data_IF_018127817467
#
_entry.id   IF_018127817467
#
_cell.length_a   1.000
_cell.length_b   1.000
_cell.length_c   1.000
_cell.angle_alpha   90.00
_cell.angle_beta   90.00
_cell.angle_gamma   90.00
#
_symmetry.space_group_name_H-M   'P 1'
#
loop_
_entity.id
_entity.type
_entity.pdbx_description
1 polymer ?
#
# COMPACT_ATOMS: atom_id res chain seq x y z
N UNK A 1 -9.23 22.89 -9.38
CA UNK A 1 -10.27 21.60 -10.46
C UNK A 1 -10.64 20.81 -8.91
N UNK A 2 -11.55 20.29 -8.56
CA UNK A 2 -12.27 19.76 -7.57
C UNK A 2 -11.58 18.37 -7.46
N UNK A 3 -10.13 18.38 -6.92
CA UNK A 3 -8.65 17.33 -6.75
C UNK A 3 -9.32 16.38 -5.90
N UNK A 4 -10.11 14.97 -6.33
CA UNK A 4 -10.24 13.84 -5.15
C UNK A 4 -9.17 13.61 -4.45
N UNK A 5 -8.03 14.33 -5.05
CA UNK A 5 -6.33 13.54 -3.69
C UNK A 5 -5.70 12.48 -4.92
N UNK A 6 -6.70 11.87 -6.03
CA UNK A 6 -6.23 10.95 -6.65
C UNK A 6 -4.50 11.32 -7.89
N UNK A 7 -4.04 10.16 -7.80
CA UNK A 7 -3.13 10.29 -8.65
C UNK A 7 -3.59 10.95 -10.44
N UNK A 8 -2.74 11.22 -11.19
CA UNK A 8 -3.19 11.31 -12.43
C UNK A 8 -3.85 10.29 -13.32
N UNK A 9 -3.47 9.35 -12.96
CA UNK A 9 -3.57 7.71 -13.50
C UNK A 9 -5.20 7.65 -13.27
N UNK A 10 -5.07 7.33 -11.40
CA UNK A 10 -6.38 7.35 -10.91
C UNK A 10 -7.95 8.11 -11.73
N UNK A 11 -7.38 9.14 -11.29
CA UNK A 11 -8.25 10.49 -11.99
C UNK A 11 -8.81 10.12 -13.57
N UNK A 12 -8.12 9.61 -13.99
CA UNK A 12 -8.39 9.51 -15.64
C UNK A 12 -9.14 7.98 -15.52
N UNK A 13 -8.70 7.24 -14.58
CA UNK A 13 -9.74 5.68 -14.71
C UNK A 13 -11.04 6.79 -14.26
N UNK A 14 -11.42 7.17 -13.30
CA UNK A 14 -12.24 7.65 -12.50
C UNK A 14 -13.46 8.41 -13.45
N UNK A 15 -12.44 9.75 -14.16
CA UNK A 15 -13.30 9.94 -15.29
C UNK A 15 -13.86 9.14 -16.60
N UNK A 16 -13.14 8.13 -17.17
CA UNK A 16 -13.83 6.86 -17.80
C UNK A 16 -14.81 6.24 -17.42
N UNK A 17 -14.68 5.79 -15.97
CA UNK A 17 -15.91 5.71 -15.51
C UNK A 17 -17.19 6.29 -15.40
N UNK A 18 -17.52 7.60 -14.69
CA UNK A 18 -18.10 8.63 -14.95
C UNK A 18 -18.53 8.61 -16.32
N UNK A 19 -17.40 8.70 -17.83
CA UNK A 19 -18.32 8.48 -19.29
C UNK A 19 -19.15 7.77 -19.67
N UNK A 20 -18.67 6.18 -19.20
CA UNK A 20 -19.10 5.29 -18.96
C UNK A 20 -20.42 5.13 -18.52
N UNK A 21 -20.69 5.67 -16.96
CA UNK A 21 -21.71 5.42 -16.16
C UNK A 21 -23.30 6.65 -16.63
N UNK A 22 -22.35 7.93 -17.29
CA UNK A 22 -23.21 8.79 -18.64
C UNK A 22 -23.73 8.53 -19.34
N UNK A 23 -22.87 7.52 -20.31
CA UNK A 23 -23.30 7.09 -21.69
C UNK A 23 -24.99 5.88 -21.43
N UNK A 24 -24.55 5.05 -20.45
CA UNK A 24 -25.58 3.99 -19.57
C UNK A 24 -26.91 5.15 -19.52
N UNK A 25 -26.92 5.83 -18.35
CA UNK A 25 -28.02 6.99 -18.15
C UNK A 25 -28.75 7.45 -19.20
N UNK A 26 -27.93 7.90 -20.68
CA UNK A 26 -28.41 8.53 -21.41
C UNK A 26 -29.79 7.43 -22.54
N UNK A 27 -28.61 6.09 -22.30
CA UNK A 27 -29.43 5.55 -23.28
C UNK A 27 -30.57 5.03 -22.49
N UNK A 28 -30.99 4.59 -21.20
CA UNK A 28 -31.86 4.14 -20.22
C UNK A 28 -33.24 5.55 -20.49
N UNK A 29 -32.44 6.45 -20.32
CA UNK A 29 -33.63 6.96 -20.00
C UNK A 29 -34.41 7.67 -22.16
N UNK A 30 -33.24 7.38 -22.82
CA UNK A 30 -34.49 6.44 -24.25
C UNK A 30 -34.98 6.10 -24.11
N UNK A 31 -34.78 4.58 -23.88
CA UNK A 31 -35.52 3.33 -23.17
C UNK A 31 -36.86 3.26 -22.86
N UNK A 32 -36.64 4.29 -21.74
CA UNK A 32 -37.94 5.04 -21.05
C UNK A 32 -38.76 5.71 -21.88
N UNK A 33 -38.38 6.56 -22.46
CA UNK A 33 -38.81 7.48 -23.43
C UNK A 33 -39.75 6.78 -24.99
N UNK A 34 -39.22 5.66 -24.98
CA UNK A 34 -39.46 4.71 -25.86
C UNK A 34 -40.83 3.73 -25.41
N UNK A 35 -40.43 3.23 -24.09
CA UNK A 35 -41.99 2.49 -23.69
C UNK A 35 -43.10 3.86 -24.16
N UNK A 36 -43.57 5.24 -24.02
CA UNK A 36 -43.97 5.92 -23.61
C UNK A 36 -44.87 6.19 -25.26
N UNK A 37 -43.45 6.22 -26.15
CA UNK A 37 -44.25 6.54 -27.74
C UNK A 37 -45.33 5.37 -28.21
N UNK A 38 -44.44 4.31 -27.35
CA UNK A 38 -44.57 3.40 -27.89
C UNK A 38 -46.31 2.67 -27.21
N UNK A 39 -46.58 3.22 -26.22
CA UNK A 39 -48.04 2.98 -25.70
C UNK A 39 -48.66 4.21 -26.45
N UNK A 40 -48.47 5.34 -26.97
CA UNK A 40 -49.36 6.13 -27.86
C UNK A 40 -49.22 6.04 -29.24
N UNK A 41 -48.15 5.03 -29.97
CA UNK A 41 -48.41 5.28 -31.21
C UNK A 41 -49.50 3.51 -31.47
N UNK A 42 -49.66 2.75 -30.29
CA UNK A 42 -50.12 0.93 -30.45
C UNK A 42 -51.73 1.58 -29.85
N UNK A 43 -51.80 2.21 -28.33
CA UNK A 43 -52.79 2.25 -27.79
C UNK A 43 -53.95 3.65 -27.87
N UNK A 44 -53.33 5.42 -27.81
CA UNK A 44 -53.69 5.77 -27.61
C UNK A 44 -53.97 6.42 -29.37
N UNK A 45 -54.52 5.87 -29.97
CA UNK A 45 -54.56 5.87 -31.47
C UNK A 45 -56.20 6.38 -31.74
N UNK A 46 -56.96 6.29 -31.17
CA UNK A 46 -58.68 6.81 -30.87
C UNK A 46 -58.64 8.02 -30.57
N UNK A 47 -59.88 8.61 -31.20
CA UNK A 47 -60.42 9.98 -30.70
C UNK A 47 -60.81 10.38 -29.37
N UNK A 48 -61.72 9.32 -28.82
CA UNK A 48 -62.50 9.43 -27.71
C UNK A 48 -61.42 8.00 -26.75
N UNK A 49 -61.93 8.03 -25.26
CA UNK A 49 -61.35 7.19 -24.38
C UNK A 49 -62.44 7.12 -23.60
N UNK A 50 -62.99 5.71 -22.88
CA UNK A 50 -63.19 5.94 -21.83
C UNK A 50 -62.60 6.04 -20.31
N UNK A 51 -62.65 6.26 -19.01
CA UNK A 51 -62.12 6.31 -17.92
C UNK A 51 -61.24 5.11 -17.59
N UNK A 52 -62.30 4.07 -17.46
CA UNK A 52 -61.54 2.81 -17.47
C UNK A 52 -60.16 2.20 -18.44
N UNK A 53 -60.44 2.49 -19.66
CA UNK A 53 -59.26 2.09 -20.48
C UNK A 53 -58.25 2.80 -20.56
N UNK A 54 -58.25 4.23 -20.39
CA UNK A 54 -57.07 5.32 -20.02
C UNK A 54 -56.68 4.45 -18.72
N UNK A 55 -57.11 4.52 -17.24
CA UNK A 55 -56.88 3.74 -16.10
C UNK A 55 -55.93 2.37 -16.40
N UNK A 56 -56.25 2.04 -17.32
CA UNK A 56 -55.61 0.80 -17.92
C UNK A 56 -53.85 0.80 -18.70
N UNK A 57 -54.35 1.67 -19.39
CA UNK A 57 -53.17 1.98 -20.45
C UNK A 57 -52.21 2.54 -19.18
N UNK A 58 -52.74 3.37 -18.11
CA UNK A 58 -52.12 3.75 -17.35
C UNK A 58 -51.02 2.56 -16.18
N UNK A 59 -51.75 1.94 -15.66
CA UNK A 59 -51.27 0.99 -14.82
C UNK A 59 -50.35 0.16 -15.95
N UNK A 60 -50.73 -0.33 -17.33
CA UNK A 60 -49.50 -0.96 -17.79
C UNK A 60 -48.82 -0.60 -18.43
N UNK A 61 -48.93 1.06 -18.56
CA UNK A 61 -47.05 1.58 -18.74
C UNK A 61 -46.21 2.03 -17.40
N UNK A 62 -47.14 2.12 -16.12
CA UNK A 62 -46.40 1.92 -14.76
C UNK A 62 -45.90 0.53 -15.15
N UNK A 63 -46.24 -0.45 -14.92
CA UNK A 63 -45.62 -1.50 -14.73
C UNK A 63 -44.36 -2.01 -15.93
N UNK A 64 -44.42 -1.61 -16.38
CA UNK A 64 -43.48 -1.89 -17.67
C UNK A 64 -42.16 -0.79 -17.61
N UNK A 65 -42.38 0.65 -17.23
CA UNK A 65 -41.49 1.59 -16.82
C UNK A 65 -40.91 1.43 -15.56
N UNK A 66 -41.30 0.74 -14.31
CA UNK A 66 -40.99 0.20 -13.27
C UNK A 66 -40.53 -1.01 -13.70
N UNK A 67 -40.54 -2.35 -14.31
CA UNK A 67 -39.85 -3.41 -14.81
C UNK A 67 -38.39 -2.58 -15.08
N UNK A 68 -38.39 -1.85 -16.31
CA UNK A 68 -36.94 -0.92 -16.80
C UNK A 68 -36.31 -0.46 -15.96
N UNK A 69 -36.97 0.42 -14.83
CA UNK A 69 -36.01 1.03 -13.91
C UNK A 69 -35.27 0.29 -12.99
N UNK A 70 -36.51 -0.55 -12.49
CA UNK A 70 -35.70 -1.64 -11.74
C UNK A 70 -34.78 -2.32 -11.89
N UNK A 71 -34.54 -2.66 -13.19
CA UNK A 71 -33.56 -3.96 -13.77
C UNK A 71 -32.51 -3.16 -14.09
N UNK A 72 -32.44 -1.58 -14.62
CA UNK A 72 -30.97 -0.78 -14.51
C UNK A 72 -30.67 -0.42 -13.56
N UNK A 73 -31.19 -0.41 -12.15
CA UNK A 73 -31.12 -0.10 -10.67
C UNK A 73 -29.71 -1.65 -10.03
N UNK A 74 -30.36 -2.46 -10.65
CA UNK A 74 -29.96 -3.80 -10.52
C UNK A 74 -28.75 -4.15 -10.99
N UNK A 75 -29.09 -3.67 -12.47
CA UNK A 75 -27.46 -3.80 -13.09
C UNK A 75 -26.37 -2.75 -12.78
N UNK A 76 -26.66 -1.52 -12.20
CA UNK A 76 -26.01 -0.61 -11.90
C UNK A 76 -25.17 -0.99 -10.58
N UNK A 77 -26.11 -1.80 -9.80
CA UNK A 77 -25.45 -2.43 -8.52
C UNK A 77 -24.44 -3.27 -9.18
N UNK A 78 -25.15 -3.98 -9.89
CA UNK A 78 -23.75 -5.24 -10.49
C UNK A 78 -22.64 -4.72 -11.25
N UNK A 79 -22.73 -3.78 -11.95
CA UNK A 79 -21.64 -3.52 -12.55
C UNK A 79 -20.40 -2.89 -11.58
N UNK A 80 -21.08 -2.39 -10.19
CA UNK A 80 -19.77 -1.74 -9.21
C UNK A 80 -19.40 -2.97 -9.04
N UNK A 81 -20.09 -3.54 -8.30
CA UNK A 81 -19.58 -4.81 -7.76
C UNK A 81 -18.69 -5.38 -9.06
N UNK A 82 -18.43 -5.44 -10.06
CA UNK A 82 -17.44 -5.55 -10.99
C UNK A 82 -16.22 -4.95 -10.78
N UNK A 83 -16.48 -3.78 -10.73
CA UNK A 83 -15.13 -2.37 -10.88
C UNK A 83 -14.74 -2.86 -9.32
N UNK A 84 -15.55 -3.35 -7.98
CA UNK A 84 -15.15 -3.51 -7.17
C UNK A 84 -14.34 -5.00 -7.10
N UNK A 85 -14.30 -5.62 -7.59
CA UNK A 85 -13.86 -6.87 -8.01
C UNK A 85 -12.62 -6.57 -8.71
N UNK A 86 -12.60 -5.58 -9.94
CA UNK A 86 -11.22 -5.46 -10.61
C UNK A 86 -10.40 -4.79 -9.90
N UNK A 87 -10.71 -3.87 -8.77
CA UNK A 87 -9.67 -3.38 -7.96
C UNK A 87 -9.27 -4.21 -7.35
N UNK A 88 -10.03 -4.56 -6.24
CA UNK A 88 -9.35 -5.74 -5.83
C UNK A 88 -8.64 -6.96 -5.82
N UNK A 89 -8.95 -7.66 -6.80
CA UNK A 89 -7.91 -8.34 -7.85
C UNK A 89 -6.66 -7.90 -8.01
N UNK A 90 -6.28 -6.26 -8.25
CA UNK A 90 -5.31 -5.62 -8.26
C UNK A 90 -4.54 -5.80 -6.94
N UNK A 91 -5.24 -5.10 -6.15
CA UNK A 91 -4.85 -4.73 -4.54
C UNK A 91 -4.17 -5.94 -4.04
N UNK A 92 -4.89 -6.92 -4.22
CA UNK A 92 -4.67 -8.52 -3.68
C UNK A 92 -2.78 -9.11 -3.92
N UNK A 93 -2.80 -8.66 -5.72
CA UNK A 93 -1.57 -8.73 -6.47
C UNK A 93 -0.64 -8.46 -5.88
N UNK A 94 -0.87 -7.12 -5.08
CA UNK A 94 0.23 -6.49 -4.21
C UNK A 94 0.19 -6.57 -2.34
N UNK A 95 -0.58 -7.33 -2.27
CA UNK A 95 -1.22 -7.94 -0.90
C UNK A 95 -1.30 -6.38 0.01
N UNK A 96 -2.13 -5.71 -0.81
CA UNK A 96 -2.60 -4.85 0.01
C UNK A 96 -4.46 -5.21 0.39
N UNK A 97 -4.63 -4.79 1.82
CA UNK A 97 -6.20 -5.08 2.46
C UNK A 97 -6.96 -3.32 2.15
N UNK A 98 -7.76 -3.55 1.34
CA UNK A 98 -8.54 -2.41 0.91
C UNK A 98 -9.96 -2.11 1.44
N UNK A 99 -10.65 -1.30 2.20
CA UNK A 99 -11.58 -1.03 3.20
C UNK A 99 -12.43 -0.25 2.59
N UNK A 100 -13.31 0.06 2.33
CA UNK A 100 -14.71 0.58 2.01
C UNK A 100 -15.78 1.81 3.12
N UNK A 101 -15.38 2.33 3.69
CA UNK A 101 -16.59 3.73 4.44
C UNK A 101 -17.40 3.79 3.67
N UNK A 102 -18.52 2.45 4.07
CA UNK A 102 -19.89 2.36 3.33
C UNK A 102 -20.94 3.74 3.68
N UNK A 103 -20.94 4.16 4.77
CA UNK A 103 -21.16 5.31 5.26
C UNK A 103 -21.20 6.88 4.82
N UNK A 104 -19.92 6.61 3.66
CA UNK A 104 -19.15 7.91 2.82
C UNK A 104 -20.44 7.73 1.98
N UNK A 105 -20.63 6.61 1.16
CA UNK A 105 -21.41 6.64 -0.05
C UNK A 105 -22.86 7.09 -0.01
N UNK A 106 -23.30 7.73 1.04
CA UNK A 106 -24.49 8.85 1.05
C UNK A 106 -23.92 9.68 1.80
N UNK A 107 -22.49 10.42 1.66
CA UNK A 107 -22.26 11.78 1.80
C UNK A 107 -22.65 12.85 0.96
N UNK A 108 -23.64 13.79 0.94
CA UNK A 108 -24.56 14.42 -0.29
C UNK A 108 -23.43 14.94 -0.70
N UNK A 109 -22.12 16.23 0.59
CA UNK A 109 -21.11 16.83 0.15
C UNK A 109 -20.42 16.16 -0.65
N UNK A 110 -19.83 15.09 -0.90
CA UNK A 110 -19.29 14.02 -1.59
C UNK A 110 -19.63 14.18 -2.66
N UNK A 111 -21.03 13.59 -2.47
CA UNK A 111 -22.23 13.37 -4.27
C UNK A 111 -22.00 14.51 -5.04
N UNK A 112 -22.20 16.11 -4.02
CA UNK A 112 -22.14 17.45 -4.86
C UNK A 112 -20.95 17.59 -5.92
N UNK A 113 -19.77 17.39 -5.47
CA UNK A 113 -18.33 17.32 -5.49
C UNK A 113 -18.53 16.77 -6.66
N UNK A 114 -18.56 14.86 -6.56
CA UNK A 114 -18.65 14.21 -8.21
C UNK A 114 -19.25 14.59 -8.70
N UNK A 115 -20.50 15.36 -8.70
CA UNK A 115 -22.04 15.85 -10.09
C UNK A 115 -21.12 17.15 -10.25
N UNK A 116 -20.44 18.07 -9.99
CA UNK A 116 -19.87 19.60 -10.41
C UNK A 116 -18.31 18.84 -11.14
N UNK A 117 -18.24 17.97 -10.60
CA UNK A 117 -17.20 17.59 -11.40
C UNK A 117 -17.36 16.86 -12.34
N UNK A 118 -18.21 16.33 -12.75
CA UNK A 118 -19.30 15.59 -13.92
C UNK A 118 -19.34 17.21 -14.97
N UNK A 119 -20.28 17.88 -14.57
CA UNK A 119 -20.27 18.92 -15.07
C UNK A 119 -19.33 19.75 -15.93
N UNK A 120 -18.35 19.93 -15.06
CA UNK A 120 -16.87 20.63 -15.79
C UNK A 120 -16.41 19.83 -16.76
N UNK A 121 -16.09 18.91 -16.93
CA UNK A 121 -15.15 18.52 -17.37
C UNK A 121 -15.78 17.95 -19.03
N UNK A 122 -17.22 17.72 -18.91
CA UNK A 122 -18.20 17.26 -19.93
C UNK A 122 -18.16 19.05 -20.80
N UNK A 123 -18.20 20.25 -20.46
CA UNK A 123 -18.11 21.16 -21.19
C UNK A 123 -16.68 21.36 -22.48
N UNK A 124 -15.98 20.44 -22.01
CA UNK A 124 -14.52 20.57 -22.41
C UNK A 124 -14.51 19.69 -23.87
N UNK A 125 -15.88 19.02 -24.10
CA UNK A 125 -15.39 17.60 -25.16
C UNK A 125 -17.08 17.87 -25.96
N UNK A 126 -17.26 18.67 -26.41
CA UNK A 126 -18.47 17.95 -28.01
C UNK A 126 -17.75 17.75 -29.19
N UNK A 127 -16.20 17.50 -29.03
CA UNK A 127 -15.61 16.52 -30.01
C UNK A 127 -14.92 15.52 -28.98
N UNK A 128 -15.06 14.23 -29.54
CA UNK A 128 -14.63 13.28 -29.46
C UNK A 128 -15.55 11.84 -29.78
N UNK A 129 -15.97 11.74 -31.42
CA UNK A 129 -16.64 10.47 -31.59
C UNK A 129 -15.18 9.57 -31.73
N UNK A 130 -14.59 8.74 -30.47
CA UNK A 130 -13.62 7.73 -31.31
C UNK A 130 -14.15 6.72 -30.26
N UNK A 131 -14.30 5.30 -31.28
CA UNK A 131 -14.45 4.21 -31.03
C UNK A 131 -14.28 4.08 -29.47
N UNK A 132 -14.70 3.14 -28.96
CA UNK A 132 -14.89 2.12 -28.09
C UNK A 132 -13.63 1.73 -28.32
N UNK A 133 -12.55 1.54 -28.47
CA UNK A 133 -11.49 0.47 -28.50
C UNK A 133 -10.91 0.34 -26.61
N UNK A 134 -10.74 -0.90 -26.67
CA UNK A 134 -11.15 -0.89 -25.17
C UNK A 134 -9.89 -0.70 -24.75
N UNK A 135 -9.24 0.08 -23.69
CA UNK A 135 -7.96 -0.09 -23.47
C UNK A 135 -7.44 -1.29 -22.50
N UNK A 136 -7.06 -2.29 -23.15
CA UNK A 136 -6.57 -3.54 -22.42
C UNK A 136 -5.59 -2.75 -21.62
N UNK A 137 -5.59 -2.73 -20.14
CA UNK A 137 -5.19 -2.30 -19.50
C UNK A 137 -3.58 -2.70 -19.14
N UNK A 138 -2.83 -1.33 -20.28
CA UNK A 138 -1.73 -1.85 -20.42
C UNK A 138 -0.67 -1.95 -19.08
N UNK A 139 -0.10 -3.12 -18.99
CA UNK A 139 1.01 -3.38 -17.66
C UNK A 139 1.57 -1.90 -17.22
N UNK A 140 1.37 -1.42 -16.46
CA UNK A 140 2.06 -0.56 -15.67
C UNK A 140 3.23 -1.01 -15.84
N UNK A 141 4.24 -0.98 -16.94
CA UNK A 141 5.82 -1.45 -16.52
C UNK A 141 6.40 -2.25 -15.70
N UNK A 142 6.38 -3.69 -15.82
CA UNK A 142 6.71 -4.66 -14.58
C UNK A 142 8.22 -3.76 -13.97
N UNK A 143 8.79 -2.96 -14.69
CA UNK A 143 9.90 -2.12 -14.12
C UNK A 143 9.33 -0.89 -12.75
N UNK A 144 7.93 -0.33 -12.96
CA UNK A 144 8.46 0.54 -11.80
C UNK A 144 8.09 0.05 -9.96
N UNK A 145 7.59 -0.94 -9.81
CA UNK A 145 7.58 -1.49 -8.46
C UNK A 145 8.66 -2.60 -8.61
N UNK A 146 9.25 -3.11 -9.31
CA UNK A 146 10.40 -3.83 -9.84
C UNK A 146 11.46 -2.73 -9.32
N UNK A 147 12.28 -1.82 -9.82
CA UNK A 147 12.82 -0.80 -9.50
C UNK A 147 12.93 -0.28 -8.27
N UNK A 148 11.45 -0.28 -8.09
CA UNK A 148 11.71 0.50 -6.39
C UNK A 148 12.36 -0.64 -5.58
N UNK A 149 11.70 -1.82 -5.58
CA UNK A 149 12.16 -3.09 -5.08
C UNK A 149 13.65 -3.01 -5.26
N UNK A 150 14.54 -3.03 -6.22
CA UNK A 150 15.83 -2.92 -6.91
C UNK A 150 16.51 -1.96 -6.18
N UNK A 151 16.12 -1.12 -6.28
CA UNK A 151 16.67 0.20 -5.12
C UNK A 151 16.76 -0.44 -3.75
N UNK A 152 15.85 -0.66 -3.35
CA UNK A 152 15.28 -1.59 -1.74
C UNK A 152 16.32 -2.64 -1.44
N UNK A 153 16.91 -3.29 -2.19
CA UNK A 153 17.46 -4.51 -2.22
C UNK A 153 18.55 -4.39 -2.46
N UNK A 154 19.63 -2.71 -2.91
CA UNK A 154 20.52 -2.42 -3.06
C UNK A 154 20.93 -2.18 -2.23
N UNK A 155 20.09 -1.03 -1.17
CA UNK A 155 20.34 -0.16 -0.05
C UNK A 155 20.53 -1.17 1.14
N UNK A 156 19.67 -2.58 1.23
CA UNK A 156 19.48 -3.58 2.15
C UNK A 156 20.96 -4.15 1.75
N UNK A 157 21.55 -4.59 0.67
CA UNK A 157 22.41 -4.91 0.28
C UNK A 157 23.76 -4.54 0.61
N UNK A 158 24.13 -3.09 0.78
CA UNK A 158 24.74 -2.29 1.18
C UNK A 158 24.76 -2.00 2.37
N UNK A 159 23.95 -1.67 3.49
CA UNK A 159 23.64 -1.90 4.62
C UNK A 159 24.30 -3.02 5.47
N UNK A 160 24.10 -4.42 4.59
CA UNK A 160 24.31 -6.07 5.15
C UNK A 160 25.87 -5.88 4.77
N UNK A 161 26.54 -5.66 3.88
CA UNK A 161 27.92 -5.24 3.62
C UNK A 161 28.93 -4.60 4.72
N UNK A 162 28.11 -3.05 4.69
CA UNK A 162 28.50 -2.36 5.91
C UNK A 162 28.73 -3.30 7.22
N UNK A 163 27.49 -3.82 7.77
CA UNK A 163 27.28 -4.36 8.83
C UNK A 163 28.51 -5.43 9.31
N UNK A 164 28.62 -6.37 7.78
CA UNK A 164 29.17 -7.53 7.71
C UNK A 164 30.89 -6.91 7.90
N UNK A 165 30.91 -6.23 7.36
CA UNK A 165 32.98 -5.69 7.61
C UNK A 165 32.94 -4.73 8.72
N UNK A 166 31.93 -4.02 10.10
CA UNK A 166 32.16 -3.60 11.05
C UNK A 166 32.21 -5.25 11.65
N UNK A 167 31.67 -6.07 11.69
CA UNK A 167 31.17 -7.18 12.26
C UNK A 167 33.11 -7.64 12.50
N UNK A 168 33.65 -7.94 11.25
CA UNK A 168 34.90 -8.53 10.68
C UNK A 168 35.86 -7.45 11.97
N UNK A 169 35.45 -6.15 11.85
CA UNK A 169 36.56 -5.63 12.59
C UNK A 169 36.54 -5.95 13.86
N UNK A 170 35.24 -6.09 14.47
CA UNK A 170 35.12 -6.30 15.82
C UNK A 170 35.61 -7.23 16.18
N UNK A 171 35.29 -8.54 15.87
CA UNK A 171 36.42 -9.60 16.08
C UNK A 171 37.48 -9.80 15.93
N UNK A 172 37.98 -9.17 14.90
CA UNK A 172 39.92 -8.73 15.09
C UNK A 172 40.84 -7.77 16.00
N UNK A 173 39.79 -7.05 16.30
CA UNK A 173 40.14 -6.15 17.50
C UNK A 173 39.74 -6.88 18.94
N UNK A 174 38.61 -8.14 18.82
CA UNK A 174 38.28 -8.47 20.04
C UNK A 174 39.16 -9.58 19.95
N UNK A 175 39.93 -10.82 18.99
CA UNK A 175 40.69 -11.38 19.16
C UNK A 175 42.31 -10.74 19.38
N UNK A 176 42.53 -9.64 18.98
CA UNK A 176 43.90 -8.94 19.35
C UNK A 176 43.83 -8.64 20.70
N UNK A 177 42.67 -7.97 21.13
CA UNK A 177 43.11 -7.28 22.73
C UNK A 177 43.10 -9.18 23.56
N UNK A 178 42.12 -10.00 23.25
CA UNK A 178 42.44 -11.33 24.09
C UNK A 178 43.88 -12.06 23.69
N UNK A 179 44.42 -12.07 22.88
CA UNK A 179 46.23 -12.22 22.38
C UNK A 179 47.13 -11.49 23.55
N UNK A 180 46.37 -9.99 23.56
CA UNK A 180 47.22 -8.64 24.23
C UNK A 180 46.55 -9.26 26.21
N UNK A 181 45.67 -9.26 26.26
CA UNK A 181 45.21 -9.72 27.67
C UNK A 181 45.92 -11.30 28.51
N UNK A 182 46.62 -12.36 27.28
CA UNK A 182 46.91 -13.28 27.50
C UNK A 182 48.40 -13.36 27.73
N UNK A 183 48.94 -12.68 26.54
CA UNK A 183 50.79 -11.84 26.97
C UNK A 183 51.28 -11.23 28.40
N UNK A 184 50.00 -10.38 28.69
CA UNK A 184 49.58 -9.85 30.03
C UNK A 184 49.58 -10.91 31.08
N UNK A 185 48.83 -10.96 31.23
CA UNK A 185 48.91 -12.34 32.48
C UNK A 185 49.78 -13.41 32.81
N UNK A 186 50.51 -13.90 31.05
CA UNK A 186 51.70 -14.26 31.29
C UNK A 186 53.19 -13.45 31.89
N UNK A 187 53.08 -12.31 31.28
CA UNK A 187 54.17 -11.48 32.15
C UNK A 187 53.68 -11.13 33.36
N UNK A 188 52.48 -10.81 33.94
CA UNK A 188 52.07 -10.36 35.35
C UNK A 188 52.40 -12.13 36.22
N UNK A 189 52.24 -13.33 35.79
CA UNK A 189 52.41 -14.40 36.35
C UNK A 189 54.35 -14.47 36.71
N UNK A 190 54.76 -14.48 35.42
CA UNK A 190 56.06 -14.32 35.37
C UNK A 190 57.06 -13.49 36.60
N UNK A 191 56.59 -11.84 36.56
CA UNK A 191 56.82 -10.71 37.23
C UNK A 191 56.78 -11.45 39.11
N UNK A 192 54.90 -12.15 39.14
CA UNK A 192 54.93 -12.43 40.68
C UNK A 192 55.99 -13.40 41.11
N UNK A 193 56.34 -14.56 39.99
CA UNK A 193 57.29 -15.64 40.98
C UNK A 193 58.76 -14.76 40.96
N UNK A 194 59.44 -14.18 40.49
CA UNK A 194 60.65 -13.34 40.24
C UNK A 194 60.48 -12.55 41.45
N UNK A 195 59.84 -11.60 42.05
CA UNK A 195 59.22 -11.00 43.31
C UNK A 195 59.12 -12.24 44.49
N UNK A 196 58.38 -13.34 44.25
CA UNK A 196 58.33 -14.47 45.18
C UNK A 196 59.90 -15.04 45.55
N UNK A 197 60.86 -14.99 44.51
CA UNK A 197 61.96 -15.34 44.56
C UNK A 197 63.03 -14.62 45.40
N UNK A 198 62.68 -13.21 44.67
CA UNK A 198 63.49 -12.20 45.16
C UNK A 198 63.15 -11.73 46.67
N UNK A 199 61.57 -11.86 47.09
CA UNK A 199 61.43 -11.28 49.07
C UNK A 199 62.01 -13.01 49.51
N UNK A 200 62.33 -13.76 48.78
CA UNK A 200 62.39 -15.58 49.59
C UNK A 200 63.87 -15.40 49.83
N UNK A 201 65.16 -14.81 48.58
CA UNK A 201 66.41 -14.21 48.94
C UNK A 201 66.77 -13.01 49.44
N UNK A 202 66.43 -12.13 49.77
CA UNK A 202 66.42 -11.33 50.17
C UNK A 202 65.71 -11.40 52.27
N UNK A 203 64.85 -12.54 52.50
CA UNK A 203 64.28 -12.87 53.50
C UNK A 203 66.22 -14.05 54.24
N UNK A 204 66.15 -14.36 52.87
CA UNK A 204 67.60 -15.45 53.67
C UNK A 204 68.91 -14.66 54.06
N UNK A 205 69.25 -13.71 52.85
CA UNK A 205 70.59 -12.99 53.63
C UNK A 205 69.43 -12.21 54.69
N UNK A 206 68.61 -11.94 54.88
CA UNK A 206 68.89 -11.25 56.14
C UNK A 206 69.12 -12.00 57.28
N UNK A 207 68.32 -13.39 57.09
CA UNK A 207 69.06 -14.32 58.26
C UNK A 207 70.11 -14.83 58.35
N UNK A 208 70.95 -14.96 56.87
CA UNK A 208 72.39 -14.67 57.02
C UNK A 208 73.02 -14.16 57.96
N UNK A 209 72.55 -12.81 58.10
CA UNK A 209 73.43 -11.43 58.09
C UNK A 209 73.24 -11.49 59.80
N UNK A 210 71.74 -11.84 60.15
CA UNK A 210 71.35 -11.92 61.75
C UNK A 210 72.36 -13.00 62.29
N UNK A 211 72.72 -14.21 62.04
CA UNK A 211 73.64 -15.19 61.85
C UNK A 211 74.80 -15.06 62.16
N UNK A 212 75.50 -14.19 60.97
CA UNK A 212 77.17 -13.93 60.89
C UNK A 212 76.73 -12.77 61.91
N UNK A 213 76.32 -11.82 62.32
CA UNK A 213 76.32 -11.32 63.27
C UNK A 213 76.37 -11.61 64.72
N UNK A 214 75.46 -12.50 65.03
CA UNK A 214 75.62 -13.36 66.46
C UNK A 214 76.79 -14.51 66.66
N UNK A 215 77.40 -14.75 65.45
CA UNK A 215 78.64 -15.52 65.73
C UNK A 215 79.60 -14.67 65.69
N UNK A 216 80.03 -13.43 65.84
CA UNK A 216 80.79 -12.68 65.73
C UNK A 216 80.84 -11.72 66.87
N UNK A 217 79.48 -12.03 67.75
CA UNK A 217 79.34 -10.86 69.03
C UNK A 217 79.29 -12.16 70.10
N UNK A 218 79.76 -13.33 70.15
CA UNK A 218 79.85 -14.03 71.77
C UNK A 218 81.29 -14.11 71.96
N UNK A 219 81.12 -13.27 72.86
CA UNK A 219 82.89 -13.04 73.87
C UNK A 219 83.33 -14.76 73.96
#
# INVERSE_FOLDING_TARGET
>A
MAEFGFNEHHQNEVINYMRFARSKRVLRLKTIDSCFEELKDSRLVDETFTVDEVREMLDGLQAVVRGEVEMELINTAHTNVLLLRQLFSQAEKFYLRLQSDISELENRELLEQVAEFEKTDFKSTDKINQEISKPKLAPLNEGGVSELLNKEIARLQEENNKLKARLRSIESQAMSALDEKTRAERALKDLQKVQGEQQVRTSNVCVEFFHFHFTTFTP
#
